data_IF_490284233199
#
_entry.id   IF_490284233199
#
_cell.length_a   1.000
_cell.length_b   1.000
_cell.length_c   1.000
_cell.angle_alpha   90.00
_cell.angle_beta   90.00
_cell.angle_gamma   90.00
#
_symmetry.space_group_name_H-M   'P 1'
#
loop_
_entity.id
_entity.type
_entity.pdbx_description
1 polymer ?
#
# COMPACT_ATOMS: atom_id res chain seq x y z
N UNK A 1 -11.83 -2.62 -5.52
CA UNK A 1 -11.53 -0.85 -4.84
C UNK A 1 -10.45 -0.41 -5.48
N UNK A 2 -10.12 1.48 -5.85
CA UNK A 2 -9.21 1.62 -6.77
C UNK A 2 -8.94 2.82 -5.83
N UNK A 3 -7.80 3.35 -5.52
CA UNK A 3 -7.10 4.48 -4.75
C UNK A 3 -6.32 4.93 -5.89
N UNK A 4 -5.84 6.36 -5.70
CA UNK A 4 -5.56 6.85 -6.36
C UNK A 4 -4.48 8.53 -5.78
N UNK A 5 -3.43 8.70 -5.56
CA UNK A 5 -2.96 9.77 -5.78
C UNK A 5 -2.33 10.42 -6.34
N UNK A 6 -2.62 11.37 -6.80
CA UNK A 6 -1.79 11.93 -8.25
C UNK A 6 -1.74 13.51 -7.81
N UNK A 7 -0.59 13.74 -8.32
CA UNK A 7 0.12 14.97 -8.52
C UNK A 7 -0.02 16.33 -9.79
N UNK A 8 -0.84 17.15 -9.39
CA UNK A 8 -1.18 18.39 -10.57
C UNK A 8 -0.33 18.89 -10.91
N UNK A 9 0.02 18.38 -12.46
CA UNK A 9 1.05 19.47 -13.18
C UNK A 9 0.90 21.12 -12.63
N UNK A 10 0.05 21.55 -13.01
CA UNK A 10 -0.38 22.95 -13.41
C UNK A 10 -0.52 23.71 -11.97
N UNK A 11 -0.55 23.38 -10.56
CA UNK A 11 -0.73 23.41 -9.35
C UNK A 11 -0.10 23.43 -8.64
N UNK A 12 0.45 21.97 -8.65
CA UNK A 12 1.12 21.19 -7.81
C UNK A 12 0.88 21.06 -6.23
N UNK A 13 -0.96 20.52 -6.54
CA UNK A 13 -1.69 19.83 -5.60
C UNK A 13 -2.00 18.55 -5.74
N UNK A 14 -2.07 17.82 -5.06
CA UNK A 14 -2.29 16.78 -5.17
C UNK A 14 -3.86 15.84 -4.85
N UNK A 15 -4.37 15.50 -5.51
CA UNK A 15 -5.93 14.78 -5.53
C UNK A 15 -6.04 13.26 -4.83
N UNK A 16 -6.62 13.19 -4.22
CA UNK A 16 -7.00 12.10 -3.54
C UNK A 16 -8.27 11.79 -4.12
N UNK A 17 -8.15 10.03 -4.74
CA UNK A 17 -9.27 9.70 -5.65
C UNK A 17 -9.33 7.89 -4.75
N UNK A 18 -10.99 8.05 -4.53
CA UNK A 18 -11.27 6.78 -4.92
C UNK A 18 -12.33 6.22 -5.49
N UNK A 19 -12.26 4.96 -6.40
CA UNK A 19 -12.51 4.91 -7.28
C UNK A 19 -12.90 6.29 -8.64
N UNK A 20 -14.18 6.05 -8.89
CA UNK A 20 -14.64 7.71 -9.67
C UNK A 20 -14.67 8.79 -8.51
N UNK A 21 -14.69 8.79 -7.41
CA UNK A 21 -15.16 9.79 -6.51
C UNK A 21 -13.60 10.61 -6.22
N UNK A 22 -13.48 11.74 -6.35
CA UNK A 22 -12.63 12.99 -5.25
C UNK A 22 -12.62 13.14 -4.50
N UNK A 23 -11.70 12.79 -3.13
CA UNK A 23 -11.89 12.16 -2.19
C UNK A 23 -11.40 13.87 -1.44
N UNK A 24 -10.39 14.37 -2.26
CA UNK A 24 -10.10 15.55 -1.94
C UNK A 24 -9.11 16.21 -2.80
N UNK A 25 -8.66 17.59 -2.35
CA UNK A 25 -7.33 18.22 -3.26
C UNK A 25 -6.84 18.96 -2.43
N UNK A 26 -5.59 18.76 -1.81
CA UNK A 26 -4.23 19.59 -0.88
C UNK A 26 -3.58 20.07 -1.51
N UNK A 27 -3.60 21.45 -1.14
CA UNK A 27 -2.78 22.28 -1.64
C UNK A 27 -0.99 22.12 -1.10
N UNK A 28 0.15 22.35 -2.23
CA UNK A 28 0.85 21.57 -2.19
C UNK A 28 1.53 22.18 -1.17
N UNK A 29 1.50 23.70 -0.56
CA UNK A 29 2.17 24.15 0.59
C UNK A 29 2.24 23.18 2.20
N UNK A 30 0.83 22.56 2.02
CA UNK A 30 0.57 21.28 3.25
C UNK A 30 2.11 20.75 3.78
N UNK A 31 2.97 20.74 2.19
CA UNK A 31 3.94 19.24 2.74
C UNK A 31 5.16 20.06 1.85
N UNK A 32 5.90 20.01 3.45
CA UNK A 32 7.33 20.61 2.35
C UNK A 32 8.27 19.75 1.70
N UNK A 33 7.67 18.46 1.28
CA UNK A 33 8.85 17.27 0.81
C UNK A 33 7.85 16.28 -0.63
N UNK A 34 7.05 17.50 -0.64
CA UNK A 34 6.03 16.32 -1.61
C UNK A 34 5.95 17.12 -2.96
N UNK A 35 6.42 18.06 -3.08
CA UNK A 35 6.86 18.67 -4.81
C UNK A 35 6.89 17.36 -5.73
N UNK A 36 7.82 16.63 -5.33
CA UNK A 36 7.59 15.44 -6.43
C UNK A 36 7.65 14.67 -5.08
N UNK A 37 6.98 12.74 -5.77
CA UNK A 37 7.08 11.72 -4.98
C UNK A 37 8.66 10.93 -5.16
N UNK A 38 9.38 11.03 -4.30
CA UNK A 38 10.79 10.26 -3.96
C UNK A 38 10.74 9.00 -3.51
N UNK A 39 9.85 9.04 -2.92
CA UNK A 39 9.45 7.32 -2.18
C UNK A 39 7.82 7.56 -2.29
N UNK A 40 7.17 6.22 -2.64
CA UNK A 40 5.87 5.85 -2.35
C UNK A 40 5.36 4.37 -2.04
N UNK A 41 4.56 3.63 -1.70
CA UNK A 41 4.23 2.78 -1.26
C UNK A 41 2.72 2.31 -0.51
N UNK A 42 2.38 0.99 -0.41
CA UNK A 42 1.74 0.21 -0.22
C UNK A 42 2.21 -0.18 1.24
N UNK A 43 0.89 0.48 2.00
CA UNK A 43 1.66 0.36 3.43
C UNK A 43 -0.02 -0.44 4.21
N UNK A 44 0.18 -0.60 5.53
CA UNK A 44 -0.81 -1.04 6.37
C UNK A 44 -0.22 -0.96 7.85
N UNK A 45 -1.53 -0.82 8.69
CA UNK A 45 -0.91 -0.95 10.21
C UNK A 45 -2.19 -1.89 11.07
N UNK A 46 -1.79 -2.02 12.44
CA UNK A 46 -2.73 -2.33 12.75
C UNK A 46 -2.67 -1.21 14.59
N UNK A 47 -3.29 -1.18 15.07
CA UNK A 47 -3.30 -0.45 16.41
C UNK A 47 -4.05 -1.01 17.99
N UNK A 48 -3.62 -0.87 18.75
CA UNK A 48 -4.60 -2.05 19.70
C UNK A 48 -3.94 -0.82 21.33
N UNK A 49 -4.40 -0.97 21.99
CA UNK A 49 -4.46 -0.02 23.34
C UNK A 49 -3.61 -0.92 24.11
N UNK A 50 -2.46 -0.36 24.44
CA UNK A 50 -1.44 -0.92 25.46
C UNK A 50 -1.87 -2.02 26.32
N UNK A 51 -1.42 -4.05 26.78
CA UNK A 51 -2.05 -4.35 27.19
C UNK A 51 -3.26 -5.54 26.60
N UNK A 52 -3.24 -4.70 25.13
CA UNK A 52 -4.81 -5.71 24.62
C UNK A 52 -3.87 -6.47 23.13
N UNK A 53 -4.20 -7.68 23.37
CA UNK A 53 -3.20 -8.45 22.08
C UNK A 53 -3.66 -7.72 20.48
N UNK A 54 -2.86 -7.13 20.12
CA UNK A 54 -3.22 -7.00 18.32
C UNK A 54 -4.16 -7.38 17.27
N UNK A 55 -5.48 -6.92 17.04
CA UNK A 55 -5.82 -7.43 15.70
C UNK A 55 -5.63 -8.13 14.92
N UNK A 56 -6.55 -8.46 14.28
CA UNK A 56 -5.89 -10.00 13.13
C UNK A 56 -6.21 -8.61 11.96
N UNK A 57 -4.41 -8.73 10.45
CA UNK A 57 -4.71 -8.07 9.36
C UNK A 57 -5.60 -8.54 8.81
N UNK A 58 -5.87 -7.92 7.88
CA UNK A 58 -6.81 -8.69 6.25
C UNK A 58 -7.24 -9.51 6.73
N UNK A 59 -7.03 -10.77 6.21
CA UNK A 59 -7.65 -12.24 6.51
C UNK A 59 -7.42 -12.69 7.64
N UNK A 60 -6.66 -12.70 8.66
CA UNK A 60 -6.27 -13.05 9.81
C UNK A 60 -5.26 -13.94 9.68
N UNK A 61 -4.92 -14.34 8.07
CA UNK A 61 -3.92 -15.15 7.72
C UNK A 61 -2.27 -14.90 6.98
N UNK A 62 -1.14 -15.21 7.35
CA UNK A 62 -0.37 -15.52 6.75
C UNK A 62 -0.11 -15.54 5.44
N UNK A 63 0.50 -14.81 4.33
CA UNK A 63 0.84 -14.69 3.14
C UNK A 63 1.46 -16.16 2.44
N UNK A 64 0.13 -17.02 2.32
CA UNK A 64 0.31 -18.46 1.94
C UNK A 64 0.97 -18.38 0.39
N UNK A 65 1.46 -17.44 -0.18
CA UNK A 65 1.06 -17.41 -1.79
C UNK A 65 0.22 -17.73 -2.61
N UNK A 66 -1.17 -17.63 -1.96
CA UNK A 66 -2.13 -18.03 -2.63
C UNK A 66 -3.07 -16.41 -1.72
N UNK A 67 -3.46 -15.90 -3.23
CA UNK A 67 -4.58 -15.14 -3.23
C UNK A 67 -6.09 -15.01 -2.91
N UNK A 68 -6.32 -16.12 -2.80
CA UNK A 68 -7.97 -16.65 -2.59
C UNK A 68 -7.82 -16.77 -0.84
N UNK A 69 -6.73 -16.78 0.03
CA UNK A 69 -6.55 -16.93 1.49
C UNK A 69 -6.32 -15.68 2.05
N UNK A 70 -5.28 -14.86 1.23
CA UNK A 70 -4.30 -14.28 2.12
C UNK A 70 -5.21 -12.60 1.87
N UNK A 71 -5.28 -11.87 2.32
CA UNK A 71 -5.73 -10.34 1.92
C UNK A 71 -4.62 -9.85 0.51
N UNK A 72 -4.59 -9.31 -0.02
CA UNK A 72 -4.01 -8.35 -1.22
C UNK A 72 -4.40 -6.73 -1.96
N UNK A 73 -3.33 -6.47 -2.12
CA UNK A 73 -3.58 -5.55 -2.76
C UNK A 73 -3.28 -5.98 -4.07
N UNK A 74 -3.62 -5.21 -5.74
CA UNK A 74 -3.65 -5.82 -6.23
C UNK A 74 -3.57 -4.23 -7.62
N UNK A 75 -2.94 -4.70 -8.85
CA UNK A 75 -3.02 -3.32 -9.73
C UNK A 75 -2.41 -2.16 -9.06
N UNK A 76 -1.48 -2.59 -8.09
CA UNK A 76 -0.38 -1.76 -8.03
C UNK A 76 0.58 -1.06 -9.15
N UNK A 77 0.50 -0.07 -9.06
CA UNK A 77 1.34 0.82 -10.59
C UNK A 77 1.22 2.52 -9.64
N UNK A 78 2.72 2.99 -10.11
CA UNK A 78 2.96 4.39 -10.26
C UNK A 78 3.18 5.29 -11.19
N UNK A 79 2.84 6.78 -11.29
CA UNK A 79 3.53 7.06 -12.60
C UNK A 79 4.55 7.94 -12.37
N UNK A 80 5.29 7.90 -13.39
CA UNK A 80 6.27 9.46 -13.58
C UNK A 80 5.69 10.39 -13.71
N UNK A 81 6.88 11.32 -14.26
CA UNK A 81 6.77 12.86 -14.52
C UNK A 81 5.85 12.97 -16.07
N UNK A 82 6.31 11.76 -16.35
CA UNK A 82 5.47 11.62 -18.34
C UNK A 82 4.26 11.53 -18.15
N UNK A 83 3.70 10.75 -17.03
CA UNK A 83 1.95 9.92 -16.86
C UNK A 83 2.31 8.78 -17.54
N UNK A 84 3.53 7.79 -17.29
CA UNK A 84 3.44 6.97 -18.01
C UNK A 84 3.79 5.83 -16.58
N UNK A 85 2.78 4.75 -16.68
CA UNK A 85 2.41 3.82 -15.50
C UNK A 85 3.76 2.85 -15.02
N UNK A 86 4.35 2.62 -14.21
CA UNK A 86 5.24 1.52 -13.73
C UNK A 86 4.37 0.92 -12.74
N UNK A 87 4.78 -0.57 -12.74
CA UNK A 87 4.64 -1.59 -11.47
C UNK A 87 6.22 -1.25 -10.91
N UNK A 88 6.06 -1.80 -9.75
CA UNK A 88 7.25 -1.44 -8.59
C UNK A 88 7.66 -2.96 -9.19
N UNK A 89 8.89 -2.47 -9.31
CA UNK A 89 9.98 -3.99 -9.40
C UNK A 89 10.50 -4.42 -8.37
N UNK A 90 11.47 -5.98 -8.54
CA UNK A 90 11.54 -6.11 -6.93
C UNK A 90 13.00 -5.64 -6.72
N UNK A 91 13.37 -4.83 -7.66
CA UNK A 91 15.21 -4.14 -7.40
C UNK A 91 15.06 -3.24 -6.70
N UNK A 92 13.38 -2.52 -6.99
CA UNK A 92 13.25 -0.94 -6.69
C UNK A 92 12.41 -0.81 -5.49
N UNK A 93 12.34 -2.08 -4.75
CA UNK A 93 11.14 -2.29 -3.94
C UNK A 93 11.44 -2.91 -2.36
N UNK A 94 11.50 -1.98 -1.75
CA UNK A 94 11.51 -2.77 -0.30
C UNK A 94 9.76 -3.24 0.59
N UNK A 95 10.41 -4.57 1.41
CA UNK A 95 9.67 -4.83 1.85
C UNK A 95 10.18 -4.97 3.12
N UNK A 96 8.55 -4.25 3.67
CA UNK A 96 8.95 -3.75 5.91
C UNK A 96 7.67 -4.42 6.35
N UNK A 97 8.33 -5.04 7.73
CA UNK A 97 7.29 -5.46 8.65
C UNK A 97 7.86 -5.52 9.91
N UNK A 98 6.90 -4.92 10.65
CA UNK A 98 7.53 -4.51 12.30
C UNK A 98 7.33 -5.66 12.93
N UNK A 99 6.20 -6.42 13.03
CA UNK A 99 6.59 -7.98 13.56
C UNK A 99 6.67 -9.12 12.78
N UNK A 100 7.50 -9.36 12.41
CA UNK A 100 6.98 -11.03 11.46
C UNK A 100 6.19 -11.73 12.01
N UNK A 101 6.15 -12.06 13.56
CA UNK A 101 5.55 -13.13 14.28
C UNK A 101 4.20 -12.66 14.13
N UNK A 102 3.62 -11.93 13.90
CA UNK A 102 2.64 -11.52 13.81
C UNK A 102 1.60 -11.05 12.43
N UNK A 103 2.55 -10.39 11.66
CA UNK A 103 2.27 -10.02 10.06
C UNK A 103 3.53 -10.51 9.50
N UNK A 104 2.75 -10.58 8.12
CA UNK A 104 3.73 -10.57 7.38
C UNK A 104 3.58 -10.03 5.67
N UNK A 105 4.23 -9.59 5.23
CA UNK A 105 3.89 -9.32 3.16
C UNK A 105 4.53 -10.13 2.24
N UNK A 106 3.97 -10.30 1.74
CA UNK A 106 4.56 -11.51 0.58
C UNK A 106 4.14 -10.68 -1.10
N UNK A 107 5.60 -9.83 -1.53
CA UNK A 107 5.25 -9.23 -2.75
C UNK A 107 5.48 -10.76 -4.25
N UNK A 108 4.45 -10.80 -4.30
CA UNK A 108 3.92 -11.54 -5.76
C UNK A 108 4.30 -11.29 -7.07
N UNK A 109 4.53 -9.67 -7.38
CA UNK A 109 5.62 -9.20 -9.06
C UNK A 109 4.16 -9.05 -9.51
N UNK A 110 4.28 -8.86 -10.56
CA UNK A 110 3.51 -8.99 -12.24
C UNK A 110 3.03 -10.24 -11.96
N UNK A 111 1.68 -10.73 -12.14
CA UNK A 111 0.99 -11.89 -12.32
C UNK A 111 0.18 -11.96 -13.56
N UNK A 112 -0.66 -11.28 -13.87
CA UNK A 112 -1.93 -11.29 -15.14
C UNK A 112 -2.77 -9.86 -14.89
N UNK A 113 -3.53 -9.75 -16.32
CA UNK A 113 -3.69 -8.59 -16.39
C UNK A 113 -4.85 -8.01 -15.63
N UNK A 114 -5.42 -9.16 -14.80
CA UNK A 114 -6.48 -8.41 -13.73
C UNK A 114 -5.84 -8.50 -12.43
N UNK A 115 -5.05 -8.86 -11.98
CA UNK A 115 -4.02 -8.88 -10.42
C UNK A 115 -3.48 -7.85 -10.61
N UNK A 116 -2.43 -7.65 -11.67
CA UNK A 116 -1.46 -6.86 -12.32
C UNK A 116 -0.73 -7.11 -11.12
N UNK A 117 1.00 -6.01 -10.73
CA UNK A 117 1.69 -6.10 -9.77
C UNK A 117 0.72 -6.22 -8.62
N UNK A 118 0.89 -7.34 -7.63
CA UNK A 118 0.44 -7.52 -6.37
C UNK A 118 1.31 -8.00 -5.07
N UNK A 119 0.77 -7.61 -4.31
CA UNK A 119 1.27 -8.03 -2.76
C UNK A 119 0.12 -8.88 -1.81
N UNK A 120 0.80 -9.89 -1.11
CA UNK A 120 -0.51 -9.96 -0.28
C UNK A 120 0.00 -10.03 1.29
N UNK A 121 -1.01 -9.67 2.07
CA UNK A 121 -0.32 -9.50 3.35
C UNK A 121 -1.86 -9.96 4.42
N UNK A 122 -1.32 -10.24 5.62
CA UNK A 122 -1.75 -10.74 6.83
C UNK A 122 -1.18 -11.13 8.07
N UNK A 123 -2.06 -11.91 8.81
CA UNK A 123 -1.41 -12.45 9.93
C UNK A 123 -2.64 -12.49 11.02
N UNK A 124 -2.40 -13.20 11.94
CA UNK A 124 -3.43 -13.69 13.22
C UNK A 124 -3.58 -12.58 13.87
N UNK A 125 -2.45 -11.59 14.47
CA UNK A 125 -2.39 -10.84 15.70
C UNK A 125 -1.95 -11.17 16.87
N UNK A 126 -2.55 -10.99 17.80
CA UNK A 126 -1.95 -11.64 19.18
C UNK A 126 -0.98 -10.89 20.10
N UNK A 127 0.14 -11.59 20.57
CA UNK A 127 1.47 -10.75 20.81
C UNK A 127 2.04 -10.04 20.62
N UNK A 128 1.95 -8.84 19.69
CA UNK A 128 2.38 -8.28 18.71
C UNK A 128 3.03 -7.24 19.05
N UNK A 129 2.93 -6.65 20.18
CA UNK A 129 3.31 -5.43 20.62
C UNK A 129 3.46 -5.44 22.35
N UNK A 130 4.94 -4.88 22.84
CA UNK A 130 5.01 -4.60 24.18
C UNK A 130 4.21 -2.93 23.91
#
# INVERSE_FOLDING_TARGET
MSVNITHDPETKNWWVGLQNRKLGYYPEILFSNLAFANLGGWNGMTSTPIGNPSPPMGSGHFPANNLLHSCFFRQMHFQDSYRKDYGPNMEDTQVYVDNPRCYDISYAGWNDHIQGYSMLFGGSGGNCGD
#
